data_IF_198939932085
#
_entry.id   IF_198939932085
#
_cell.length_a   1.000
_cell.length_b   1.000
_cell.length_c   1.000
_cell.angle_alpha   90.00
_cell.angle_beta   90.00
_cell.angle_gamma   90.00
#
_symmetry.space_group_name_H-M   'P 1'
#
loop_
_entity.id
_entity.type
_entity.pdbx_description
1 polymer ?
#
# COMPACT_ATOMS: atom_id res chain seq x y z
N UNK A 1 6.84 -18.35 -3.23
CA UNK A 1 7.46 -17.79 -4.59
C UNK A 1 8.80 -17.09 -3.75
N UNK A 2 8.65 -16.29 -2.57
CA UNK A 2 9.76 -15.91 -1.50
C UNK A 2 11.05 -16.86 -1.15
N UNK A 3 10.63 -18.16 -0.78
CA UNK A 3 11.92 -19.13 -0.48
C UNK A 3 12.84 -19.17 -1.36
N UNK A 4 12.16 -19.23 -2.61
CA UNK A 4 13.43 -19.68 -3.81
C UNK A 4 14.21 -18.40 -3.94
N UNK A 5 13.58 -17.43 -4.42
CA UNK A 5 14.02 -16.32 -4.65
C UNK A 5 15.14 -15.31 -4.10
N UNK A 6 14.68 -15.72 -2.60
CA UNK A 6 15.58 -15.42 -1.59
C UNK A 6 16.92 -15.83 -1.41
N UNK A 7 16.90 -17.19 -1.57
CA UNK A 7 17.72 -18.06 -1.71
C UNK A 7 18.60 -17.98 -3.27
N UNK A 8 18.07 -17.44 -4.08
CA UNK A 8 18.88 -17.52 -5.33
C UNK A 8 19.12 -15.33 -5.10
N UNK A 9 19.20 -15.12 -4.16
CA UNK A 9 18.99 -13.21 -4.08
C UNK A 9 18.58 -12.17 -5.29
N UNK A 10 17.56 -13.12 -5.84
CA UNK A 10 17.00 -12.92 -7.15
C UNK A 10 15.85 -11.42 -6.65
N UNK A 11 15.13 -11.47 -5.52
CA UNK A 11 14.41 -11.01 -4.94
C UNK A 11 14.33 -9.32 -5.10
N UNK A 12 15.21 -8.68 -5.22
CA UNK A 12 16.01 -6.87 -5.59
C UNK A 12 15.15 -7.08 -6.95
N UNK A 13 16.02 -8.06 -8.04
CA UNK A 13 15.78 -7.41 -9.36
C UNK A 13 13.99 -7.88 -9.41
N UNK A 14 13.54 -9.36 -9.28
CA UNK A 14 12.05 -9.61 -9.54
C UNK A 14 11.74 -8.28 -8.84
N UNK A 15 11.10 -7.64 -7.73
CA UNK A 15 10.78 -6.69 -6.98
C UNK A 15 10.55 -5.30 -8.51
N UNK A 16 12.21 -4.93 -8.80
CA UNK A 16 12.40 -3.65 -9.68
C UNK A 16 11.33 -4.04 -10.74
N UNK A 17 11.63 -5.20 -11.68
CA UNK A 17 11.08 -5.76 -12.60
C UNK A 17 9.18 -5.83 -12.15
N UNK A 18 9.25 -6.64 -11.63
CA UNK A 18 7.43 -5.99 -10.77
C UNK A 18 6.92 -4.45 -11.16
N UNK A 19 7.90 -3.71 -10.39
CA UNK A 19 7.03 -2.64 -10.40
C UNK A 19 7.09 -1.94 -11.62
N UNK A 20 8.21 -1.98 -12.79
CA UNK A 20 8.27 -1.28 -14.14
C UNK A 20 7.37 -2.33 -15.34
N UNK A 21 7.00 -3.42 -14.81
CA UNK A 21 5.98 -3.94 -15.11
C UNK A 21 4.17 -3.73 -14.88
N UNK A 22 4.15 -3.35 -13.73
CA UNK A 22 3.21 -3.48 -13.01
C UNK A 22 1.76 -2.38 -13.69
N UNK A 23 2.23 -1.39 -14.55
CA UNK A 23 1.22 -0.33 -15.31
C UNK A 23 0.83 -1.15 -16.54
N UNK A 24 1.68 -1.74 -17.12
CA UNK A 24 1.29 -2.55 -18.36
C UNK A 24 0.34 -3.56 -18.00
N UNK A 25 0.29 -4.46 -17.02
CA UNK A 25 -0.25 -5.67 -16.52
C UNK A 25 -1.15 -5.00 -15.66
N UNK A 26 -2.21 -4.13 -15.07
CA UNK A 26 -2.82 -3.10 -14.49
C UNK A 26 -3.77 -2.76 -15.99
N UNK A 27 -2.69 -2.17 -17.18
CA UNK A 27 -3.87 -2.14 -18.75
C UNK A 27 -4.17 -2.97 -19.18
N UNK A 28 -3.65 -4.23 -19.25
CA UNK A 28 -4.69 -5.19 -19.89
C UNK A 28 -5.21 -5.82 -19.19
N UNK A 29 -5.04 -5.89 -17.44
CA UNK A 29 -6.45 -6.56 -17.03
C UNK A 29 -7.87 -6.25 -16.46
N UNK A 30 -7.66 -5.02 -16.40
CA UNK A 30 -8.47 -3.43 -16.28
C UNK A 30 -9.43 -3.34 -17.89
N UNK A 31 -8.92 -3.68 -18.66
CA UNK A 31 -9.74 -3.77 -19.76
C UNK A 31 -11.15 -4.63 -19.30
N UNK A 32 -12.12 -3.62 -20.13
CA UNK A 32 -13.50 -3.84 -19.73
C UNK A 32 -14.15 -5.40 -20.01
N UNK A 33 -13.14 -6.14 -21.61
CA UNK A 33 -13.58 -7.06 -22.20
C UNK A 33 -13.12 -8.39 -20.94
N UNK A 34 -12.31 -8.12 -19.84
CA UNK A 34 -11.92 -8.53 -18.70
C UNK A 34 -12.71 -8.39 -17.53
N UNK A 35 -13.63 -7.42 -17.20
CA UNK A 35 -13.97 -7.41 -16.01
C UNK A 35 -14.76 -8.41 -15.66
N UNK A 36 -15.52 -8.99 -15.91
CA UNK A 36 -16.00 -10.43 -15.64
C UNK A 36 -15.58 -11.28 -15.56
N UNK A 37 -14.15 -11.96 -16.12
CA UNK A 37 -13.79 -12.81 -16.73
C UNK A 37 -12.43 -12.72 -15.67
N UNK A 38 -11.62 -14.05 -15.98
CA UNK A 38 -9.92 -14.02 -15.31
C UNK A 38 -10.04 -14.01 -13.97
N UNK A 39 -10.49 -14.31 -13.23
CA UNK A 39 -10.66 -14.44 -11.71
C UNK A 39 -9.72 -15.12 -10.98
N UNK A 40 -9.12 -16.23 -11.53
CA UNK A 40 -7.84 -16.94 -11.40
C UNK A 40 -6.59 -16.24 -11.51
N UNK A 41 -6.52 -15.40 -12.50
CA UNK A 41 -5.55 -14.48 -12.95
C UNK A 41 -5.48 -13.27 -11.95
N UNK A 42 -6.67 -13.06 -11.99
CA UNK A 42 -6.78 -11.25 -10.78
C UNK A 42 -6.68 -11.95 -9.47
N UNK A 43 -6.95 -12.99 -9.01
CA UNK A 43 -6.34 -13.37 -7.82
C UNK A 43 -5.27 -13.58 -7.95
N UNK A 44 -4.52 -14.23 -8.83
CA UNK A 44 -3.04 -14.49 -8.59
C UNK A 44 -2.06 -13.28 -8.52
N UNK A 45 -2.62 -12.16 -9.20
CA UNK A 45 -2.00 -10.99 -9.37
C UNK A 45 -1.59 -10.14 -8.17
N UNK A 46 -3.13 -10.23 -7.60
CA UNK A 46 -2.96 -10.10 -5.81
C UNK A 46 -2.41 -10.71 -5.10
N UNK A 47 -2.20 -12.37 -5.37
CA UNK A 47 -0.89 -12.86 -4.45
C UNK A 47 0.64 -12.23 -4.67
N UNK A 48 1.20 -12.12 -6.22
CA UNK A 48 2.16 -11.78 -6.64
C UNK A 48 2.60 -10.11 -6.12
N UNK A 49 1.82 -9.51 -6.01
CA UNK A 49 1.86 -8.40 -5.79
C UNK A 49 2.16 -8.44 -4.27
N UNK A 50 1.38 -9.05 -2.74
CA UNK A 50 0.92 -9.00 -1.66
C UNK A 50 2.66 -9.78 -1.40
N UNK A 51 3.20 -10.92 -1.92
CA UNK A 51 4.35 -11.04 -1.60
C UNK A 51 5.96 -9.84 -2.50
N UNK A 52 5.50 -8.74 -3.45
CA UNK A 52 6.08 -7.51 -3.09
C UNK A 52 6.13 -6.81 -2.23
N UNK A 53 5.00 -6.45 -1.73
CA UNK A 53 4.91 -5.25 -0.63
C UNK A 53 4.88 -6.10 0.39
N UNK A 54 5.22 -7.50 1.34
CA UNK A 54 5.50 -7.81 2.07
C UNK A 54 7.18 -7.30 2.04
N UNK A 55 7.80 -8.14 0.43
CA UNK A 55 9.38 -8.21 0.70
C UNK A 55 9.85 -6.71 0.90
N UNK A 56 8.99 -5.42 0.42
CA UNK A 56 9.70 -4.37 0.24
C UNK A 56 8.88 -3.59 1.63
N UNK A 57 7.93 -3.48 2.22
CA UNK A 57 7.37 -2.93 3.46
C UNK A 57 7.14 -3.56 4.35
N UNK A 58 8.54 -4.45 4.81
CA UNK A 58 9.20 -5.51 6.06
C UNK A 58 11.16 -5.33 5.73
N UNK A 59 11.16 -4.86 4.71
CA UNK A 59 12.67 -4.31 4.17
C UNK A 59 13.40 -5.13 3.82
N UNK A 60 13.12 -7.10 3.54
CA UNK A 60 13.94 -7.88 2.81
C UNK A 60 14.66 -6.98 1.43
N UNK A 61 13.82 -6.01 1.11
CA UNK A 61 13.98 -5.64 -0.59
C UNK A 61 13.95 -3.70 -0.02
N UNK A 62 15.38 -3.47 -0.04
CA UNK A 62 15.43 -1.98 -0.04
C UNK A 62 14.92 -1.32 -1.39
N UNK A 63 14.48 -0.41 -1.79
CA UNK A 63 13.86 0.48 -2.29
C UNK A 63 13.96 1.95 -2.39
N UNK A 64 14.56 2.96 -3.28
CA UNK A 64 14.61 4.45 -2.85
C UNK A 64 12.59 4.76 -2.88
N UNK A 65 12.45 5.22 -2.03
CA UNK A 65 11.22 6.19 -1.34
C UNK A 65 10.49 6.39 -2.94
N UNK A 66 10.44 6.73 -3.97
CA UNK A 66 10.13 7.33 -5.29
C UNK A 66 9.47 5.88 -5.80
N UNK A 67 9.94 4.78 -5.79
CA UNK A 67 9.44 3.15 -6.15
C UNK A 67 8.36 2.83 -4.91
N UNK A 68 8.72 3.51 -4.00
CA UNK A 68 7.90 3.01 -3.06
C UNK A 68 6.51 3.36 -3.22
N UNK A 69 6.28 4.57 -3.32
CA UNK A 69 5.57 5.53 -3.54
C UNK A 69 4.54 4.98 -5.10
N UNK A 70 5.16 4.64 -5.88
CA UNK A 70 4.85 4.32 -6.97
C UNK A 70 4.43 3.07 -7.45
N UNK A 71 4.67 1.92 -6.59
CA UNK A 71 4.74 0.64 -6.24
C UNK A 71 3.13 0.71 -5.21
N UNK A 72 3.04 1.71 -4.16
CA UNK A 72 1.41 2.07 -3.89
C UNK A 72 0.91 2.83 -4.60
N UNK A 73 0.90 3.51 -5.28
CA UNK A 73 -0.02 4.34 -5.98
C UNK A 73 -0.66 3.47 -7.39
N UNK A 74 0.24 2.34 -7.89
CA UNK A 74 -0.17 1.69 -8.76
C UNK A 74 -0.86 0.21 -8.14
N UNK A 75 -0.71 -0.17 -7.16
CA UNK A 75 -1.08 -1.38 -6.70
C UNK A 75 -2.56 -0.78 -5.54
N UNK A 76 -2.25 -0.09 -4.85
CA UNK A 76 -3.20 0.23 -3.92
C UNK A 76 -4.93 0.03 -4.30
N UNK A 77 -5.08 1.10 -5.52
CA UNK A 77 -6.28 1.10 -6.18
C UNK A 77 -6.87 -0.12 -6.61
N UNK A 78 -6.00 -0.98 -7.05
CA UNK A 78 -6.70 -2.13 -8.26
C UNK A 78 -7.20 -3.35 -6.62
N UNK A 79 -6.06 -2.97 -5.41
CA UNK A 79 -6.52 -3.75 -4.41
C UNK A 79 -7.92 -3.90 -3.96
N UNK A 80 -7.82 -2.38 -3.87
CA UNK A 80 -9.04 -2.20 -3.25
C UNK A 80 -10.34 -1.86 -4.10
N UNK A 81 -10.48 -2.22 -5.40
CA UNK A 81 -11.07 -2.28 -6.28
C UNK A 81 -11.74 -4.02 -6.27
N UNK A 82 -10.29 -4.56 -6.56
CA UNK A 82 -10.34 -6.07 -6.54
C UNK A 82 -11.41 -6.99 -5.72
N UNK A 83 -10.93 -6.50 -4.43
CA UNK A 83 -11.19 -6.93 -2.78
C UNK A 83 -13.21 -7.12 -2.96
N UNK A 84 -14.06 -6.22 -3.10
CA UNK A 84 -15.35 -6.34 -2.65
C UNK A 84 -15.49 -7.01 -3.94
N UNK A 85 -15.13 -6.88 -5.50
CA UNK A 85 -15.88 -7.72 -6.49
C UNK A 85 -15.59 -9.73 -6.40
N UNK A 86 -14.43 -9.47 -5.53
CA UNK A 86 -14.43 -10.78 -5.49
C UNK A 86 -15.33 -11.69 -4.19
N UNK A 87 -15.71 -10.65 -3.11
CA UNK A 87 -16.20 -10.93 -2.62
C UNK A 87 -18.03 -10.67 -2.62
N UNK A 88 -18.15 -10.24 -3.64
CA UNK A 88 -19.31 -9.96 -4.30
C UNK A 88 -19.60 -11.47 -5.49
N UNK A 89 -19.19 -11.86 -5.99
CA UNK A 89 -18.89 -13.02 -6.83
C UNK A 89 -19.20 -14.32 -5.84
N UNK A 90 -18.43 -14.51 -4.68
CA UNK A 90 -18.20 -15.56 -3.55
C UNK A 90 -19.56 -15.45 -2.88
N UNK A 91 -20.39 -14.07 -2.54
CA UNK A 91 -21.88 -14.42 -2.12
C UNK A 91 -22.51 -14.84 -3.13
N UNK A 92 -22.38 -15.07 -4.33
CA UNK A 92 -23.61 -14.89 -5.28
C UNK A 92 -23.25 -16.83 -5.64
N UNK A 93 -22.14 -17.07 -5.61
CA UNK A 93 -22.09 -18.54 -6.25
C UNK A 93 -20.79 -18.98 -5.20
N UNK A 94 -21.20 -20.09 -3.60
CA UNK A 94 -20.94 -20.75 -2.89
C UNK A 94 -19.72 -21.89 -3.22
N UNK A 95 -19.79 -21.89 -4.55
CA UNK A 95 -18.50 -23.14 -4.97
C UNK A 95 -17.43 -21.94 -5.65
N UNK A 96 -17.47 -20.59 -5.77
CA UNK A 96 -16.73 -19.59 -6.51
C UNK A 96 -15.24 -19.42 -5.72
N UNK A 97 -14.10 -20.03 -6.13
CA UNK A 97 -13.13 -20.63 -5.47
C UNK A 97 -12.20 -19.50 -5.59
N UNK A 98 -12.56 -18.28 -6.15
CA UNK A 98 -11.31 -17.27 -6.39
C UNK A 98 -11.33 -16.02 -5.24
N UNK A 99 -11.42 -16.13 -4.13
CA UNK A 99 -11.17 -15.05 -2.78
C UNK A 99 -9.87 -14.89 -2.57
N UNK A 100 -9.58 -13.78 -1.59
CA UNK A 100 -8.08 -13.24 -1.16
C UNK A 100 -9.35 -13.44 0.67
N UNK A 101 -8.70 -14.84 0.94
CA UNK A 101 -8.57 -15.29 2.52
C UNK A 101 -8.09 -14.23 3.20
N UNK A 102 -8.58 -14.25 4.50
CA UNK A 102 -8.20 -13.35 5.49
C UNK A 102 -6.44 -13.51 5.68
N UNK A 103 -5.68 -14.56 6.05
CA UNK A 103 -4.68 -14.37 5.59
C UNK A 103 -3.72 -13.62 4.86
N UNK A 104 -3.96 -13.55 3.47
CA UNK A 104 -3.30 -12.84 2.68
C UNK A 104 -4.31 -11.28 2.51
N UNK A 105 -5.18 -11.24 2.91
CA UNK A 105 -5.68 -9.81 3.64
C UNK A 105 -4.80 -9.10 4.26
N UNK A 106 -4.80 -9.60 5.27
CA UNK A 106 -3.94 -8.76 6.75
C UNK A 106 -2.31 -8.88 6.54
N UNK A 107 -1.69 -9.98 5.44
CA UNK A 107 -0.67 -9.67 4.80
C UNK A 107 -0.28 -8.56 4.68
N UNK A 108 -1.00 -8.35 3.66
CA UNK A 108 -0.98 -7.41 1.90
C UNK A 108 -1.05 -5.65 3.38
N UNK A 109 -2.22 -5.95 4.13
CA UNK A 109 -2.84 -4.85 4.58
C UNK A 109 -1.42 -4.12 5.67
N UNK A 110 -1.05 -5.35 6.64
CA UNK A 110 0.28 -4.78 7.44
C UNK A 110 1.35 -4.37 6.75
N UNK A 111 1.61 -5.35 5.09
CA UNK A 111 2.80 -4.78 4.70
C UNK A 111 2.80 -3.25 3.66
N UNK A 112 1.56 -3.05 3.44
CA UNK A 112 1.30 -1.67 3.03
C UNK A 112 1.05 -0.43 4.69
N UNK A 113 0.59 -0.95 5.64
CA UNK A 113 0.82 0.14 6.60
C UNK A 113 2.27 0.69 6.72
N UNK A 114 2.74 -0.72 7.11
CA UNK A 114 4.45 -0.50 6.88
C UNK A 114 5.40 0.03 6.19
N UNK A 115 5.10 -0.02 4.72
CA UNK A 115 5.48 0.50 3.57
C UNK A 115 5.22 2.13 3.70
N UNK A 116 3.60 2.32 4.13
CA UNK A 116 3.17 4.17 3.94
C UNK A 116 3.93 4.42 5.41
N UNK A 117 4.03 4.00 6.35
CA UNK A 117 5.13 4.83 7.47
C UNK A 117 6.36 5.11 7.53
N UNK A 118 7.00 4.10 6.76
CA UNK A 118 8.47 3.97 6.19
C UNK A 118 8.44 5.22 5.19
N UNK A 119 7.72 5.77 4.49
CA UNK A 119 7.61 7.10 3.35
C UNK A 119 8.42 8.18 4.29
N UNK A 120 8.73 9.47 3.61
CA UNK A 120 8.68 10.62 4.39
C UNK A 120 7.42 11.54 3.65
N UNK A 121 7.22 12.14 4.79
CA UNK A 121 5.75 12.65 5.51
C UNK A 121 5.13 13.32 4.50
N UNK A 122 5.51 14.13 3.24
CA UNK A 122 4.60 14.87 2.38
C UNK A 122 4.28 13.62 2.01
N UNK A 123 4.72 11.99 0.99
CA UNK A 123 4.56 11.08 0.12
C UNK A 123 3.50 10.76 1.18
N UNK A 124 3.45 10.43 2.81
CA UNK A 124 2.92 9.82 3.43
C UNK A 124 0.76 10.55 3.18
N UNK A 125 1.52 11.56 3.06
CA UNK A 125 -0.03 12.43 3.17
C UNK A 125 -0.80 12.17 1.60
N UNK A 126 -0.43 12.37 0.81
CA UNK A 126 -0.72 11.97 -0.55
C UNK A 126 -1.19 10.69 -0.59
N UNK A 127 -0.61 9.67 0.10
CA UNK A 127 -1.32 8.24 -0.37
C UNK A 127 -2.56 8.55 0.69
N UNK A 128 -2.34 9.01 1.67
CA UNK A 128 -3.55 8.83 3.04
C UNK A 128 -5.10 9.41 2.91
N UNK A 129 -4.18 10.96 2.07
CA UNK A 129 -5.85 11.40 1.03
C UNK A 129 -6.29 10.90 0.51
N UNK A 130 -5.49 9.87 -0.66
CA UNK A 130 -6.16 9.38 -1.38
C UNK A 130 -6.65 8.00 -1.50
N UNK A 131 -6.14 7.55 -0.20
CA UNK A 131 -7.13 6.43 0.88
C UNK A 131 -8.84 7.29 1.49
N UNK A 132 -8.76 8.45 2.17
CA UNK A 132 -9.91 8.77 3.06
C UNK A 132 -10.85 9.30 1.59
N UNK A 133 -10.02 10.00 0.43
CA UNK A 133 -11.60 10.44 -0.44
C UNK A 133 -12.04 9.70 -0.68
N UNK A 134 -11.56 8.13 -0.65
CA UNK A 134 -12.88 7.15 -1.50
C UNK A 134 -14.12 6.62 -0.27
N UNK A 135 -15.34 7.01 -0.49
CA UNK A 135 -16.73 7.24 -0.14
C UNK A 135 -17.04 5.85 0.74
N UNK A 136 -16.28 4.54 0.36
CA UNK A 136 -16.21 3.47 0.83
C UNK A 136 -14.69 3.21 1.44
N UNK A 137 -14.71 3.25 2.85
CA UNK A 137 -13.06 2.84 3.58
C UNK A 137 -13.50 1.11 3.75
N UNK A 138 -13.06 0.58 2.54
CA UNK A 138 -13.18 -0.72 2.56
C UNK A 138 -11.21 -1.30 2.47
N UNK A 139 -11.18 -2.53 2.85
CA UNK A 139 -10.12 -2.79 2.51
C UNK A 139 -8.91 -2.03 1.15
N UNK A 140 -7.47 -2.52 1.70
CA UNK A 140 -6.97 -2.20 3.03
C UNK A 140 -7.64 -1.50 3.83
N UNK A 141 -7.43 -1.38 5.45
CA UNK A 141 -7.40 -0.37 6.02
C UNK A 141 -5.91 -0.16 6.53
N UNK A 142 -6.06 1.35 6.35
CA UNK A 142 -5.02 1.89 6.59
C UNK A 142 -5.39 3.35 8.14
N UNK A 143 -5.95 2.59 8.07
CA UNK A 143 -6.34 3.44 9.78
C UNK A 143 -5.47 3.34 11.00
N UNK A 144 -4.52 2.22 11.11
CA UNK A 144 -3.56 2.61 11.99
C UNK A 144 -1.74 3.29 11.36
N UNK A 145 -2.04 3.58 10.33
CA UNK A 145 -0.88 4.17 9.40
C UNK A 145 -1.29 5.89 9.39
N UNK A 146 -2.58 5.95 9.27
CA UNK A 146 -3.12 7.34 9.88
C UNK A 146 -2.95 7.94 10.51
N UNK A 147 -3.27 6.80 11.97
CA UNK A 147 -3.59 8.00 12.95
C UNK A 147 -2.10 8.26 13.82
N UNK A 148 -1.02 7.04 13.05
CA UNK A 148 0.52 7.34 13.96
C UNK A 148 0.89 8.58 12.40
N UNK A 149 0.46 8.86 11.90
CA UNK A 149 1.12 10.12 11.06
C UNK A 149 0.46 11.00 11.40
N UNK A 150 -1.19 11.45 12.03
CA UNK A 150 -1.84 12.96 12.43
C UNK A 150 -0.58 12.87 14.28
N UNK A 151 -0.44 11.74 14.74
CA UNK A 151 0.21 11.80 16.04
C UNK A 151 1.20 12.85 15.68
N UNK A 152 2.38 11.99 14.90
CA UNK A 152 3.24 12.62 14.25
C UNK A 152 3.56 13.80 14.33
N UNK A 153 2.59 14.35 13.19
CA UNK A 153 2.61 15.76 12.40
C UNK A 153 2.04 16.55 13.71
N UNK A 154 0.96 16.14 14.75
CA UNK A 154 0.30 17.27 15.64
C UNK A 154 1.71 17.33 16.66
N UNK A 155 2.51 15.66 16.89
CA UNK A 155 3.74 16.08 18.07
C UNK A 155 4.89 17.07 17.71
N UNK A 156 5.20 17.29 15.63
CA UNK A 156 5.82 17.83 15.26
C UNK A 156 5.82 19.52 15.43
N UNK A 157 4.05 19.52 14.61
CA UNK A 157 3.14 21.11 14.87
C UNK A 157 3.88 21.65 16.52
N UNK A 158 3.36 20.98 17.40
CA UNK A 158 3.79 21.66 19.00
C UNK A 158 4.79 21.48 19.09
N UNK A 159 6.14 20.99 18.58
CA UNK A 159 7.54 21.33 19.23
C UNK A 159 7.89 22.73 18.66
N UNK A 160 7.00 22.32 17.67
CA UNK A 160 7.71 23.89 16.03
C UNK A 160 7.13 25.15 16.67
N UNK A 161 5.90 25.28 17.37
CA UNK A 161 5.35 25.95 18.29
C UNK A 161 5.76 26.26 19.27
N UNK A 162 6.82 25.33 19.97
CA UNK A 162 7.28 26.02 21.42
C UNK A 162 8.47 26.59 21.12
N UNK A 163 9.06 25.97 20.39
CA UNK A 163 10.67 26.58 19.56
C UNK A 163 10.14 28.18 19.42
N UNK A 164 9.60 28.56 18.67
CA UNK A 164 9.28 30.07 18.38
C UNK A 164 8.66 30.85 19.12
N UNK A 165 8.03 30.36 20.11
CA UNK A 165 7.53 31.08 21.83
C UNK A 165 9.14 31.04 22.15
N UNK A 166 9.82 30.66 22.53
CA UNK A 166 11.03 30.34 23.25
C UNK A 166 12.18 31.82 22.09
N UNK A 167 11.93 31.92 20.73
CA UNK A 167 12.42 32.90 20.23
C UNK A 167 12.11 34.37 20.76
N UNK A 168 10.78 34.14 20.62
CA UNK A 168 9.78 34.84 20.92
C UNK A 168 10.10 36.00 22.25
N UNK A 169 10.15 35.35 22.99
CA UNK A 169 10.46 35.83 24.42
C UNK A 169 12.01 35.83 25.18
N UNK A 170 13.32 35.40 23.97
CA UNK A 170 14.60 35.61 23.74
C UNK A 170 14.53 37.34 23.34
N UNK A 171 14.02 37.48 21.94
CA UNK A 171 13.73 38.90 21.68
C UNK A 171 13.02 40.14 22.47
N UNK A 172 12.08 39.87 22.95
CA UNK A 172 11.47 40.51 23.92
C UNK A 172 12.33 40.99 25.12
N UNK A 173 13.56 40.29 25.61
CA UNK A 173 14.31 41.08 26.92
C UNK A 173 15.30 41.19 26.39
N UNK A 174 15.45 41.74 25.55
CA UNK A 174 16.73 42.51 25.35
C UNK A 174 16.84 44.03 24.88
#
# INVERSE_FOLDING_TARGET
MCNILSKMDLMKDFVCSWGEMSGKVLGIIEDKKLENAMWGLKLKLIEVTGKVLEAVGYGNVILPAPCRVQLLKTWLPYIRKIKPILDAEGNKDTNFPYKMDEDLCQSIEGAIVSLVLALPSNDQTDILLDWMETELVKYPDLSEAFEIWCYRTKSAKRRLMQGLDRVGDATISL
#
